data_IF_073923967468
#
_entry.id   IF_073923967468
#
_cell.length_a   1.000
_cell.length_b   1.000
_cell.length_c   1.000
_cell.angle_alpha   90.00
_cell.angle_beta   90.00
_cell.angle_gamma   90.00
#
_symmetry.space_group_name_H-M   'P 1'
#
loop_
_entity.id
_entity.type
_entity.pdbx_description
1 polymer ?
#
# COMPACT_ATOMS: atom_id res chain seq x y z
N UNK A 1 18.78 29.13 54.31
CA UNK A 1 20.07 28.00 54.61
C UNK A 1 20.10 26.90 53.58
N UNK A 2 20.74 26.20 52.85
CA UNK A 2 21.19 25.00 52.12
C UNK A 2 20.31 24.37 51.30
N UNK A 3 20.52 23.61 50.10
CA UNK A 3 21.56 23.76 48.98
C UNK A 3 21.87 22.55 47.96
N UNK A 4 21.51 22.99 46.97
CA UNK A 4 22.04 22.44 45.33
C UNK A 4 21.99 20.62 45.63
N UNK A 5 21.57 20.16 44.36
CA UNK A 5 21.45 19.30 43.35
C UNK A 5 20.75 18.56 42.30
N UNK A 6 20.96 19.22 41.27
CA UNK A 6 21.88 19.08 40.27
C UNK A 6 22.29 17.67 39.73
N UNK A 7 22.08 17.42 38.51
CA UNK A 7 22.09 16.57 37.06
C UNK A 7 23.04 15.72 36.83
N UNK A 8 23.48 14.69 35.95
CA UNK A 8 22.57 14.49 35.22
C UNK A 8 23.14 13.09 34.54
N UNK A 9 22.46 12.66 33.25
CA UNK A 9 23.23 11.82 31.97
C UNK A 9 22.42 9.90 32.11
N UNK A 10 22.07 9.30 31.18
CA UNK A 10 22.63 9.20 30.13
C UNK A 10 21.65 7.75 29.41
N UNK A 11 21.50 7.08 28.37
CA UNK A 11 22.28 7.07 27.29
C UNK A 11 21.32 6.52 26.02
N UNK A 12 22.15 6.74 24.59
CA UNK A 12 21.96 6.37 23.38
C UNK A 12 21.65 4.88 23.20
N UNK A 13 21.25 4.50 22.55
CA UNK A 13 21.34 2.85 21.31
C UNK A 13 20.36 2.96 20.35
N UNK A 14 20.70 3.56 19.08
CA UNK A 14 19.86 2.68 17.82
C UNK A 14 20.59 1.71 17.12
N UNK A 15 20.01 0.64 17.35
CA UNK A 15 20.38 -0.31 16.51
C UNK A 15 20.06 -0.65 15.24
N UNK A 16 19.80 -0.12 13.65
CA UNK A 16 19.17 -1.01 12.64
C UNK A 16 20.10 -2.11 12.81
N UNK A 17 19.19 -3.25 12.66
CA UNK A 17 19.91 -4.71 11.60
C UNK A 17 18.85 -5.00 10.22
N UNK A 18 19.32 -4.26 8.99
CA UNK A 18 18.86 -5.24 7.76
C UNK A 18 19.61 -6.20 7.77
N UNK A 19 18.55 -7.48 7.73
CA UNK A 19 19.44 -8.91 6.98
C UNK A 19 17.97 -9.26 6.48
N UNK A 20 18.48 -8.52 5.01
CA UNK A 20 18.01 -9.89 3.43
C UNK A 20 17.33 -10.97 4.05
N UNK A 21 16.04 -11.27 3.64
CA UNK A 21 16.09 -12.20 2.03
C UNK A 21 17.11 -13.56 2.45
N UNK A 22 16.15 -14.38 2.26
CA UNK A 22 16.54 -15.83 1.99
C UNK A 22 15.33 -16.73 1.65
N UNK A 23 14.97 -16.44 0.49
CA UNK A 23 13.60 -17.89 0.47
C UNK A 23 14.31 -19.31 0.04
N UNK A 24 13.33 -20.04 0.52
CA UNK A 24 13.70 -21.26 0.49
C UNK A 24 13.07 -21.84 -0.09
N UNK A 25 13.78 -22.84 -1.08
CA UNK A 25 12.55 -23.37 -2.34
C UNK A 25 11.63 -24.43 -2.28
N UNK A 26 10.56 -24.87 -2.37
CA UNK A 26 9.82 -25.93 -2.73
C UNK A 26 10.66 -26.86 -3.22
N UNK A 27 11.08 -27.89 -3.23
CA UNK A 27 11.33 -28.94 -4.02
C UNK A 27 10.44 -29.69 -4.93
N UNK A 28 10.59 -29.20 -6.34
CA UNK A 28 9.96 -29.75 -7.49
C UNK A 28 11.16 -31.10 -8.18
N UNK A 29 11.61 -32.00 -8.13
CA UNK A 29 12.00 -32.89 -8.85
C UNK A 29 10.88 -33.23 -9.90
N UNK A 30 12.17 -32.45 -11.28
CA UNK A 30 11.50 -33.52 -12.69
C UNK A 30 12.77 -33.90 -13.62
N UNK A 31 13.12 -34.87 -13.77
CA UNK A 31 14.12 -35.66 -14.62
C UNK A 31 14.43 -34.96 -16.08
N UNK A 32 15.69 -35.43 -16.00
CA UNK A 32 16.60 -35.40 -17.34
C UNK A 32 15.73 -35.79 -18.49
N UNK A 33 16.36 -34.72 -19.67
CA UNK A 33 16.71 -36.10 -21.20
C UNK A 33 17.56 -35.17 -22.07
N UNK A 34 18.06 -35.82 -22.44
CA UNK A 34 18.98 -35.47 -23.56
C UNK A 34 20.35 -34.78 -23.25
N UNK A 35 21.66 -35.36 -23.81
CA UNK A 35 22.79 -34.49 -24.30
C UNK A 35 22.79 -34.27 -25.96
N UNK A 36 23.83 -33.38 -26.70
CA UNK A 36 24.14 -33.40 -27.64
C UNK A 36 25.26 -32.88 -27.87
N UNK A 37 26.70 -33.40 -28.63
CA UNK A 37 27.58 -32.45 -29.29
C UNK A 37 28.15 -31.24 -28.36
N UNK A 38 29.61 -31.39 -28.73
CA UNK A 38 31.26 -30.73 -28.50
C UNK A 38 31.08 -29.74 -30.04
N UNK A 39 31.10 -28.23 -29.94
CA UNK A 39 31.87 -27.71 -31.29
C UNK A 39 32.70 -26.63 -30.13
N UNK A 40 34.10 -26.16 -30.29
CA UNK A 40 34.57 -25.09 -30.03
C UNK A 40 34.42 -23.70 -31.31
N UNK A 41 34.59 -22.83 -30.31
CA UNK A 41 34.28 -21.62 -31.63
C UNK A 41 35.37 -20.11 -31.40
N UNK A 42 35.90 -18.99 -31.92
CA UNK A 42 37.20 -18.82 -31.83
C UNK A 42 36.63 -17.74 -31.10
N UNK A 43 38.25 -17.68 -30.43
CA UNK A 43 38.31 -16.11 -29.49
C UNK A 43 38.01 -14.80 -30.49
N UNK A 44 37.56 -14.13 -30.09
CA UNK A 44 37.56 -12.56 -31.00
C UNK A 44 37.67 -11.54 -30.26
N UNK A 45 38.63 -10.45 -30.33
CA UNK A 45 39.12 -9.73 -28.80
C UNK A 45 37.58 -8.53 -28.57
N UNK A 46 37.13 -8.32 -27.59
CA UNK A 46 35.77 -7.48 -27.54
C UNK A 46 36.23 -6.29 -26.79
N UNK A 47 35.93 -4.91 -27.83
CA UNK A 47 36.83 -4.30 -27.57
C UNK A 47 35.90 -3.37 -26.43
N UNK A 48 36.56 -2.45 -25.21
CA UNK A 48 36.74 -1.96 -24.31
C UNK A 48 35.64 -0.49 -24.30
N UNK A 49 34.75 -0.78 -24.37
CA UNK A 49 33.60 0.50 -24.77
C UNK A 49 33.95 0.77 -23.28
N UNK A 50 34.83 2.16 -23.35
CA UNK A 50 34.41 3.09 -22.09
C UNK A 50 33.02 3.54 -21.63
N UNK A 51 32.91 3.14 -20.36
CA UNK A 51 31.84 2.92 -19.54
C UNK A 51 31.68 4.64 -19.23
N UNK A 52 31.21 5.72 -20.07
CA UNK A 52 31.02 6.91 -19.39
C UNK A 52 29.84 6.84 -18.64
N UNK A 53 29.98 7.09 -17.17
CA UNK A 53 28.98 6.85 -16.59
C UNK A 53 28.01 8.12 -16.31
N UNK A 54 27.04 8.22 -17.19
CA UNK A 54 26.12 9.65 -17.01
C UNK A 54 25.84 9.44 -15.86
N UNK A 55 26.11 10.62 -14.59
CA UNK A 55 25.23 10.56 -13.87
C UNK A 55 23.80 10.79 -13.73
N UNK A 56 23.51 9.62 -13.01
CA UNK A 56 21.57 9.31 -13.40
C UNK A 56 21.32 10.81 -12.09
N UNK A 57 20.77 11.56 -12.71
CA UNK A 57 19.82 12.94 -12.38
C UNK A 57 18.65 12.12 -11.66
N UNK A 58 18.77 12.01 -10.56
CA UNK A 58 17.55 11.54 -9.58
C UNK A 58 16.47 12.94 -9.28
N UNK A 59 15.58 12.70 -10.56
CA UNK A 59 14.26 13.45 -10.52
C UNK A 59 13.37 13.51 -9.42
N UNK A 60 13.40 14.23 -8.33
CA UNK A 60 12.77 14.44 -7.30
C UNK A 60 11.56 14.91 -8.63
N UNK A 61 10.74 13.93 -8.47
CA UNK A 61 9.23 14.47 -8.95
C UNK A 61 8.85 15.37 -7.89
N UNK A 62 8.33 16.43 -8.05
CA UNK A 62 7.62 17.71 -7.33
C UNK A 62 6.18 16.83 -7.46
N UNK A 63 5.46 16.79 -6.71
CA UNK A 63 4.40 16.20 -6.22
C UNK A 63 3.06 16.87 -7.20
N UNK A 64 2.67 16.38 -7.89
CA UNK A 64 1.75 16.87 -9.32
C UNK A 64 0.36 17.35 -7.89
N UNK A 65 -0.69 18.29 -8.79
CA UNK A 65 -1.76 18.75 -7.97
C UNK A 65 -2.91 17.27 -7.67
N UNK A 66 -2.30 16.24 -8.83
CA UNK A 66 -3.29 14.94 -8.75
C UNK A 66 -2.55 14.46 -7.69
N UNK A 67 -1.48 13.91 -7.37
CA UNK A 67 -1.23 13.50 -6.30
C UNK A 67 -1.19 13.93 -4.86
N UNK A 68 -1.70 15.25 -4.69
CA UNK A 68 -2.22 16.12 -3.59
C UNK A 68 -3.56 15.61 -3.06
N UNK A 69 -4.46 15.00 -4.03
CA UNK A 69 -6.21 14.71 -4.23
C UNK A 69 -6.15 13.25 -3.91
N UNK A 70 -5.20 12.46 -4.67
CA UNK A 70 -4.78 11.40 -4.46
C UNK A 70 -4.57 10.62 -3.26
N UNK A 71 -3.73 11.35 -2.67
CA UNK A 71 -3.28 11.18 -0.97
C UNK A 71 -4.47 11.34 0.00
N UNK A 72 -5.47 12.66 -0.28
CA UNK A 72 -6.67 12.71 0.37
C UNK A 72 -7.83 11.74 0.06
N UNK A 73 -7.58 11.34 -1.00
CA UNK A 73 -8.65 10.49 -1.26
C UNK A 73 -8.11 9.16 -0.29
N UNK A 74 -7.14 8.45 -1.10
CA UNK A 74 -6.49 7.56 0.07
C UNK A 74 -6.88 7.79 1.92
N UNK A 75 -6.37 8.79 2.23
CA UNK A 75 -6.75 9.19 3.66
C UNK A 75 -8.38 9.05 3.90
N UNK A 76 -8.90 9.40 3.66
CA UNK A 76 -10.83 9.28 3.74
C UNK A 76 -11.15 8.04 3.28
N UNK A 77 -9.92 6.95 2.16
CA UNK A 77 -10.19 5.72 2.47
C UNK A 77 -9.80 4.74 3.07
N UNK A 78 -8.61 5.28 4.08
CA UNK A 78 -8.59 4.69 5.41
C UNK A 78 -9.65 4.45 6.66
N UNK A 79 -9.73 5.93 6.74
CA UNK A 79 -10.88 6.18 7.72
C UNK A 79 -12.23 5.17 7.06
N UNK A 80 -13.12 5.06 5.69
CA UNK A 80 -14.39 4.61 5.25
C UNK A 80 -13.84 2.93 5.61
N UNK A 81 -12.32 2.43 5.71
CA UNK A 81 -12.08 1.38 5.57
C UNK A 81 -12.26 0.68 7.16
N UNK A 82 -11.74 1.76 8.09
CA UNK A 82 -11.48 1.44 9.51
C UNK A 82 -13.10 1.58 10.06
N UNK A 83 -13.71 2.61 9.79
CA UNK A 83 -15.33 2.11 10.30
C UNK A 83 -15.71 0.86 9.67
N UNK A 84 -15.24 0.29 8.07
CA UNK A 84 -16.12 -0.64 8.21
C UNK A 84 -15.49 -2.38 9.00
N UNK A 85 -14.67 -2.07 8.98
CA UNK A 85 -13.92 -2.84 10.21
C UNK A 85 -14.51 -3.21 11.43
N UNK A 86 -14.82 -1.98 11.84
CA UNK A 86 -15.75 -2.12 13.17
C UNK A 86 -16.66 -2.46 13.24
N UNK A 87 -17.76 -1.91 11.99
CA UNK A 87 -19.25 -2.52 11.58
C UNK A 87 -19.23 -3.88 11.31
N UNK A 88 -18.17 -4.20 10.78
CA UNK A 88 -18.21 -6.06 10.80
C UNK A 88 -17.90 -6.48 12.37
N UNK A 89 -17.27 -6.38 12.39
CA UNK A 89 -16.90 -7.15 13.78
C UNK A 89 -18.11 -6.65 14.44
N UNK A 90 -18.60 -5.39 15.04
CA UNK A 90 -19.95 -5.40 15.89
C UNK A 90 -21.42 -6.17 15.37
N UNK A 91 -21.30 -6.09 14.19
CA UNK A 91 -22.34 -7.08 13.44
C UNK A 91 -22.21 -8.57 14.09
N UNK A 92 -20.63 -9.27 13.10
CA UNK A 92 -20.54 -10.63 13.99
C UNK A 92 -20.48 -10.90 15.80
N UNK A 93 -20.15 -9.91 16.62
CA UNK A 93 -20.77 -9.77 17.56
C UNK A 93 -22.29 -10.25 18.09
N UNK A 94 -22.88 -9.56 17.11
CA UNK A 94 -24.59 -9.17 17.37
C UNK A 94 -24.42 -8.29 18.80
N UNK A 95 -23.51 -6.85 18.80
CA UNK A 95 -23.97 -5.97 19.41
C UNK A 95 -24.88 -4.94 19.29
N UNK A 96 -25.68 -4.60 20.30
CA UNK A 96 -26.31 -3.09 19.82
C UNK A 96 -26.05 -2.13 19.16
N UNK A 97 -24.74 -1.98 19.10
CA UNK A 97 -23.69 -0.77 18.40
C UNK A 97 -23.82 -1.07 16.74
N UNK A 98 -23.62 -2.40 16.50
CA UNK A 98 -23.53 -2.73 15.08
C UNK A 98 -24.34 -2.09 13.88
N UNK A 99 -25.61 -1.64 14.56
CA UNK A 99 -26.61 -1.12 13.86
C UNK A 99 -26.00 0.62 13.50
N UNK A 100 -25.23 1.17 14.17
CA UNK A 100 -24.93 2.65 14.29
C UNK A 100 -23.55 2.60 13.45
N UNK A 101 -22.74 1.36 13.64
CA UNK A 101 -21.10 1.55 13.49
C UNK A 101 -21.52 1.43 11.62
N UNK A 102 -22.52 0.34 11.05
CA UNK A 102 -23.43 0.38 10.05
C UNK A 102 -23.44 1.38 9.00
N UNK A 103 -23.74 2.41 9.71
CA UNK A 103 -24.40 3.81 9.35
C UNK A 103 -23.10 4.42 9.37
N UNK A 104 -22.06 4.52 10.41
CA UNK A 104 -21.03 5.51 10.10
C UNK A 104 -20.19 4.83 8.99
N UNK A 105 -20.19 3.64 8.98
CA UNK A 105 -19.35 2.96 7.30
C UNK A 105 -19.94 3.41 6.03
N UNK A 106 -21.48 3.64 6.21
CA UNK A 106 -22.00 3.98 5.09
C UNK A 106 -21.96 5.74 4.80
N UNK A 107 -21.75 6.51 6.11
CA UNK A 107 -21.38 7.61 5.64
C UNK A 107 -20.26 7.78 5.03
N UNK A 108 -19.47 7.31 5.66
CA UNK A 108 -17.67 7.78 5.55
C UNK A 108 -17.28 7.21 4.31
N UNK A 109 -18.17 6.39 3.35
CA UNK A 109 -17.90 5.48 2.12
C UNK A 109 -18.91 6.79 1.02
N UNK A 110 -19.39 7.32 1.70
CA UNK A 110 -20.78 8.18 0.88
C UNK A 110 -19.48 9.76 0.66
N UNK A 111 -18.99 10.01 1.92
CA UNK A 111 -17.58 10.84 1.85
C UNK A 111 -16.53 10.98 0.78
N UNK A 112 -16.07 9.87 0.69
CA UNK A 112 -15.29 9.21 -0.12
C UNK A 112 -15.52 9.06 -1.39
N UNK A 113 -16.74 8.69 -1.52
CA UNK A 113 -17.41 8.87 -2.94
C UNK A 113 -17.45 10.37 -3.21
N UNK A 114 -18.22 10.82 -2.54
CA UNK A 114 -18.36 12.49 -3.48
C UNK A 114 -16.93 13.06 -3.26
N UNK A 115 -15.66 13.32 -2.63
CA UNK A 115 -14.38 13.89 -2.81
C UNK A 115 -14.02 12.89 -4.10
N UNK A 116 -14.38 11.64 -4.49
CA UNK A 116 -13.76 11.12 -5.81
C UNK A 116 -14.91 11.68 -6.72
N UNK A 117 -16.05 11.09 -6.93
CA UNK A 117 -16.60 12.21 -7.84
C UNK A 117 -16.29 13.44 -8.17
N UNK A 118 -15.91 14.43 -7.43
CA UNK A 118 -15.39 16.12 -7.29
C UNK A 118 -14.66 15.77 -7.91
N UNK A 119 -13.57 14.85 -7.69
CA UNK A 119 -12.10 14.79 -8.00
C UNK A 119 -11.62 14.20 -9.66
N UNK A 120 -12.78 13.46 -10.00
CA UNK A 120 -12.82 12.72 -11.52
C UNK A 120 -13.36 13.91 -12.51
N UNK A 121 -14.23 14.60 -11.82
CA UNK A 121 -14.47 15.75 -12.77
C UNK A 121 -13.63 16.94 -13.45
N UNK A 122 -12.38 16.45 -12.35
CA UNK A 122 -11.13 18.01 -12.47
C UNK A 122 -9.89 17.49 -13.93
N UNK A 123 -9.54 18.43 -13.84
CA UNK A 123 -8.49 17.50 -14.91
C UNK A 123 -7.53 16.41 -15.04
N UNK A 124 -7.09 16.23 -13.37
CA UNK A 124 -6.89 14.87 -12.84
C UNK A 124 -7.31 13.69 -12.82
N UNK A 125 -8.90 14.05 -13.30
CA UNK A 125 -9.38 12.84 -13.44
C UNK A 125 -9.22 11.22 -13.57
N UNK A 126 -8.46 11.11 -14.34
CA UNK A 126 -8.23 10.19 -15.16
C UNK A 126 -7.40 9.57 -14.29
N UNK A 127 -6.04 10.14 -13.94
CA UNK A 127 -5.30 9.91 -12.91
C UNK A 127 -5.82 8.74 -11.51
N UNK A 128 -6.59 10.40 -11.10
CA UNK A 128 -7.70 9.78 -10.10
C UNK A 128 -8.13 8.43 -10.19
N UNK A 129 -8.91 7.95 -11.23
CA UNK A 129 -9.91 7.20 -11.70
C UNK A 129 -8.97 6.00 -11.92
N UNK A 130 -8.06 5.92 -12.61
CA UNK A 130 -6.96 4.84 -12.61
C UNK A 130 -5.82 4.00 -10.93
N UNK A 131 -6.36 5.20 -10.19
CA UNK A 131 -5.30 5.05 -8.83
C UNK A 131 -6.22 4.61 -7.65
N UNK A 132 -7.69 4.76 -7.12
CA UNK A 132 -8.27 5.10 -6.61
C UNK A 132 -9.37 3.79 -6.89
N UNK A 133 -10.14 4.48 -8.38
CA UNK A 133 -11.19 3.41 -9.21
C UNK A 133 -11.60 2.45 -8.45
N UNK A 134 -10.45 1.07 -8.64
CA UNK A 134 -11.27 -0.15 -8.09
C UNK A 134 -11.00 -0.05 -6.63
N UNK A 135 -10.45 0.16 -5.74
CA UNK A 135 -10.47 0.09 -4.42
C UNK A 135 -11.84 1.12 -3.85
N UNK A 136 -12.45 2.32 -4.23
CA UNK A 136 -13.70 2.40 -3.87
C UNK A 136 -15.06 1.59 -4.25
N UNK A 137 -14.92 1.07 -5.25
CA UNK A 137 -15.61 0.08 -5.91
C UNK A 137 -15.72 -1.23 -4.71
N UNK A 138 -14.34 -1.62 -4.71
CA UNK A 138 -14.33 -3.01 -3.66
C UNK A 138 -15.14 -2.79 -2.51
N UNK A 139 -14.66 -1.40 -1.87
CA UNK A 139 -15.09 -1.07 -0.75
C UNK A 139 -16.59 -0.95 -0.36
N UNK A 140 -17.73 0.00 -1.46
CA UNK A 140 -19.18 0.09 -1.50
C UNK A 140 -19.56 -1.48 -1.96
N UNK A 141 -19.11 -2.46 -2.54
CA UNK A 141 -19.74 -3.69 -2.52
C UNK A 141 -19.31 -4.57 -1.47
N UNK A 142 -17.98 -4.31 -0.69
CA UNK A 142 -18.52 -4.89 0.65
C UNK A 142 -19.28 -4.07 1.75
N UNK A 143 -19.41 -2.96 1.79
CA UNK A 143 -20.70 -2.25 2.44
C UNK A 143 -22.23 -2.85 2.10
N UNK A 144 -22.34 -3.10 1.04
CA UNK A 144 -23.68 -3.15 0.38
C UNK A 144 -23.51 -5.16 0.74
N UNK A 145 -23.01 -5.71 0.87
CA UNK A 145 -22.86 -6.83 1.33
C UNK A 145 -23.03 -6.92 2.54
N UNK A 146 -21.98 -6.36 3.52
CA UNK A 146 -22.81 -6.29 5.09
C UNK A 146 -24.02 -5.69 5.38
N UNK A 147 -24.35 -4.63 4.63
CA UNK A 147 -26.16 -3.97 5.18
C UNK A 147 -26.89 -5.10 4.56
N UNK A 148 -26.71 -6.54 3.32
CA UNK A 148 -27.82 -7.18 3.07
C UNK A 148 -27.70 -8.54 4.26
N UNK A 149 -26.13 -8.95 4.90
CA UNK A 149 -26.02 -9.86 5.71
C UNK A 149 -27.32 -9.23 6.68
N UNK A 150 -26.82 -8.12 7.50
CA UNK A 150 -27.42 -7.71 8.58
C UNK A 150 -28.86 -7.50 8.73
N UNK A 151 -29.83 -7.93 7.50
CA UNK A 151 -31.15 -7.66 7.54
C UNK A 151 -31.20 -9.50 7.12
N UNK A 152 -30.67 -10.30 7.09
CA UNK A 152 -31.05 -11.82 6.88
C UNK A 152 -30.80 -12.38 8.13
N UNK A 153 -30.34 -11.94 9.32
CA UNK A 153 -30.07 -12.12 10.31
C UNK A 153 -31.05 -11.74 11.76
#
# INVERSE_FOLDING_TARGET
>A
MISLRSTPARKTAAVVCARCISSSPRTFTNQCRRSIAKLPSPTTPRPTHLRTSLPSTRTYATKSSADSLIEHIQDQYATAKDEFEIATEETEKKSVYGADDRVAAREELNRLKQMYDDAVEGESGEEVKRRVGARIRELDNAVQALERSAHED
#
